data_IF_743194431009
#
_entry.id   IF_743194431009
#
_cell.length_a   1.000
_cell.length_b   1.000
_cell.length_c   1.000
_cell.angle_alpha   90.00
_cell.angle_beta   90.00
_cell.angle_gamma   90.00
#
_symmetry.space_group_name_H-M   'P 1'
#
loop_
_entity.id
_entity.type
_entity.pdbx_description
1 polymer ?
#
# COMPACT_ATOMS: atom_id res chain seq x y z
N UNK A 1 -1.61 -13.89 32.65
CA UNK A 1 -1.80 -13.18 31.50
C UNK A 1 -0.81 -13.50 30.68
N UNK A 2 -0.56 -13.72 29.54
CA UNK A 2 1.11 -13.95 29.13
C UNK A 2 1.08 -12.02 29.03
N UNK A 3 2.23 -11.84 29.67
CA UNK A 3 2.90 -10.38 29.21
C UNK A 3 2.98 -10.03 27.25
N UNK A 4 2.90 -11.06 26.56
CA UNK A 4 2.75 -10.91 25.43
C UNK A 4 1.55 -10.32 24.70
N UNK A 5 0.24 -10.75 25.63
CA UNK A 5 -0.82 -10.11 25.09
C UNK A 5 -0.80 -8.48 25.34
N UNK A 6 -0.06 -7.79 26.62
CA UNK A 6 -0.64 -6.84 27.35
C UNK A 6 0.35 -6.27 26.33
N UNK A 7 2.04 -6.53 25.76
CA UNK A 7 2.85 -5.55 24.75
C UNK A 7 1.61 -5.32 23.26
N UNK A 8 1.40 -6.66 22.92
CA UNK A 8 0.24 -6.34 21.80
C UNK A 8 -1.01 -5.54 22.13
N UNK A 9 -1.59 -5.15 22.93
CA UNK A 9 -2.47 -4.17 23.55
C UNK A 9 -2.03 -2.97 23.23
N UNK A 10 -0.70 -2.78 23.94
CA UNK A 10 -0.18 -1.58 24.15
C UNK A 10 0.28 -0.99 22.91
N UNK A 11 0.92 -1.71 21.84
CA UNK A 11 1.46 -1.68 20.60
C UNK A 11 -0.29 -1.26 19.52
N UNK A 12 -1.50 -1.95 20.35
CA UNK A 12 -2.42 -1.84 19.25
C UNK A 12 -3.16 -0.32 19.66
N UNK A 13 -3.13 0.17 21.09
CA UNK A 13 -3.55 1.25 21.62
C UNK A 13 -2.42 2.27 21.06
N UNK A 14 -1.40 2.52 20.58
CA UNK A 14 -0.51 3.20 20.48
C UNK A 14 -0.83 3.10 18.99
N UNK A 15 -0.74 2.46 18.29
CA UNK A 15 -1.38 2.53 16.30
C UNK A 15 -2.47 3.55 16.71
N UNK A 16 -3.75 2.83 17.24
CA UNK A 16 -4.67 3.93 16.83
C UNK A 16 -4.50 5.28 17.57
N UNK A 17 -4.23 5.17 18.48
CA UNK A 17 -3.60 6.77 18.90
C UNK A 17 -2.94 7.31 17.68
N UNK A 18 -1.61 6.91 17.07
CA UNK A 18 -1.29 7.47 16.15
C UNK A 18 -1.66 7.63 14.83
N UNK A 19 -2.73 6.63 14.13
CA UNK A 19 -3.58 6.99 13.41
C UNK A 19 -4.61 8.31 13.64
N UNK A 20 -5.00 8.26 15.08
CA UNK A 20 -5.88 8.77 15.16
C UNK A 20 -5.16 11.10 15.72
N UNK A 21 -4.17 10.71 16.15
CA UNK A 21 -3.55 11.62 15.85
C UNK A 21 -2.67 12.52 14.23
N UNK A 22 -2.41 11.44 13.28
CA UNK A 22 -2.15 11.44 12.60
C UNK A 22 -3.27 11.37 11.27
N UNK A 23 -4.50 11.82 11.81
CA UNK A 23 -5.87 12.09 11.13
C UNK A 23 -5.46 13.64 10.50
N UNK A 24 -4.60 13.80 10.44
CA UNK A 24 -4.84 15.56 9.39
C UNK A 24 -5.62 15.16 8.08
N UNK A 25 -6.93 16.01 8.08
CA UNK A 25 -7.44 15.62 7.08
C UNK A 25 -6.49 16.37 5.45
N UNK A 26 -6.31 15.86 4.56
CA UNK A 26 -5.50 16.73 3.50
C UNK A 26 -6.58 16.90 2.56
N UNK A 27 -7.26 17.83 2.58
CA UNK A 27 -7.88 18.05 1.21
C UNK A 27 -7.13 17.45 -0.24
N UNK A 28 -7.48 16.66 -0.80
CA UNK A 28 -7.00 16.26 -2.22
C UNK A 28 -7.53 16.65 -3.07
N UNK A 29 -7.12 17.35 -4.12
CA UNK A 29 -8.39 17.90 -5.38
C UNK A 29 -8.12 17.51 -6.41
N UNK A 30 -8.39 16.68 -7.04
CA UNK A 30 -8.36 15.89 -8.39
C UNK A 30 -9.06 15.98 -9.31
N UNK A 31 -8.34 16.77 -10.47
CA UNK A 31 -9.40 17.54 -11.60
C UNK A 31 -10.79 18.34 -10.94
N UNK A 32 -12.20 17.65 -10.49
CA UNK A 32 -13.23 18.09 -10.43
C UNK A 32 -13.65 17.35 -9.24
N UNK A 33 -13.06 16.16 -8.33
CA UNK A 33 -13.39 15.94 -7.32
C UNK A 33 -12.28 16.26 -6.28
N UNK A 34 -13.05 16.26 -4.47
CA UNK A 34 -12.28 16.64 -3.62
C UNK A 34 -12.48 15.78 -2.67
N UNK A 35 -11.52 15.29 -2.22
CA UNK A 35 -11.59 14.13 -1.78
C UNK A 35 -10.56 14.02 0.07
N UNK A 36 -11.26 14.49 1.22
CA UNK A 36 -10.27 14.64 2.29
C UNK A 36 -10.12 13.17 3.00
N UNK A 37 -9.08 13.48 3.53
CA UNK A 37 -8.82 11.98 3.71
C UNK A 37 -7.66 12.03 4.41
N UNK A 38 -7.02 11.29 5.25
CA UNK A 38 -6.08 11.43 6.47
C UNK A 38 -5.02 11.53 5.47
N UNK A 39 -3.85 12.03 5.80
CA UNK A 39 -2.26 12.25 4.93
C UNK A 39 -1.50 10.36 4.94
N UNK A 40 -1.70 9.78 5.89
CA UNK A 40 -1.64 8.33 6.65
C UNK A 40 -2.43 7.50 5.41
N UNK A 41 -3.30 7.74 5.09
CA UNK A 41 -3.94 6.56 4.55
C UNK A 41 -3.88 7.13 2.80
N UNK A 42 -3.68 8.52 2.51
CA UNK A 42 -3.37 8.75 1.29
C UNK A 42 -2.29 8.61 0.79
N UNK A 43 -1.24 8.34 1.57
CA UNK A 43 -0.06 7.83 1.29
C UNK A 43 0.01 6.15 1.40
N UNK A 44 -0.42 5.43 2.23
CA UNK A 44 -0.49 4.34 2.43
C UNK A 44 -1.65 3.89 0.86
N UNK A 45 -2.64 4.35 0.26
CA UNK A 45 -2.88 3.54 -1.16
C UNK A 45 -2.13 4.24 -2.08
N UNK A 46 -1.38 4.99 -2.20
CA UNK A 46 -0.14 5.37 -3.19
C UNK A 46 0.71 4.37 -3.49
N UNK A 47 1.07 4.11 -2.12
CA UNK A 47 2.07 3.09 -1.83
C UNK A 47 1.42 1.26 -2.12
N UNK A 48 0.55 1.09 -2.15
CA UNK A 48 -0.51 0.35 -2.31
C UNK A 48 -0.40 0.17 -3.99
N UNK A 49 -0.74 1.49 -4.55
CA UNK A 49 -1.22 1.49 -6.21
C UNK A 49 -0.16 1.01 -6.81
N UNK A 50 1.22 1.64 -6.41
CA UNK A 50 2.50 1.96 -6.93
C UNK A 50 3.06 0.30 -6.40
N UNK A 51 3.07 -0.80 -5.78
CA UNK A 51 3.45 -1.77 -5.17
C UNK A 51 2.83 -3.18 -6.43
N UNK A 52 1.24 -2.87 -6.64
CA UNK A 52 0.20 -3.39 -7.12
C UNK A 52 0.68 -3.44 -8.84
N UNK A 53 1.21 -2.40 -9.02
CA UNK A 53 1.86 -1.42 -10.89
C UNK A 53 2.76 -2.08 -10.63
N UNK A 54 4.22 -2.11 -9.99
CA UNK A 54 5.11 -2.36 -9.75
C UNK A 54 5.54 -4.33 -10.07
N UNK A 55 4.40 -4.88 -9.02
CA UNK A 55 4.41 -6.21 -9.18
C UNK A 55 3.72 -6.92 -10.48
N UNK A 56 2.78 -6.07 -11.44
CA UNK A 56 2.21 -6.72 -12.31
C UNK A 56 2.97 -6.40 -13.76
N UNK A 57 3.66 -5.26 -13.74
CA UNK A 57 4.52 -4.84 -14.73
C UNK A 57 5.68 -5.78 -14.73
N UNK A 58 6.18 -6.29 -13.52
CA UNK A 58 7.28 -7.01 -12.97
C UNK A 58 6.62 -8.31 -13.95
N UNK A 59 5.49 -8.96 -13.57
CA UNK A 59 4.61 -10.26 -14.17
C UNK A 59 4.86 -10.29 -15.71
N UNK A 60 4.12 -8.84 -16.37
CA UNK A 60 4.17 -9.13 -17.60
C UNK A 60 5.47 -9.22 -18.41
N UNK A 61 6.50 -8.15 -17.73
CA UNK A 61 7.72 -8.53 -18.36
C UNK A 61 8.92 -9.55 -18.34
N UNK A 62 7.88 -10.57 -17.14
CA UNK A 62 8.80 -12.03 -17.01
C UNK A 62 7.91 -12.70 -18.20
N UNK A 63 6.53 -12.27 -18.33
CA UNK A 63 5.89 -13.42 -19.35
C UNK A 63 6.63 -13.42 -20.58
N UNK A 64 6.92 -11.68 -21.21
CA UNK A 64 7.17 -11.95 -22.18
C UNK A 64 9.07 -12.63 -22.54
N UNK A 65 9.70 -12.23 -21.46
CA UNK A 65 10.55 -12.81 -21.50
C UNK A 65 10.68 -14.70 -21.94
N UNK A 66 9.79 -15.39 -20.80
CA UNK A 66 9.44 -16.56 -21.21
C UNK A 66 9.05 -17.51 -22.70
N UNK A 67 8.02 -16.02 -23.27
CA UNK A 67 7.27 -16.23 -24.53
C UNK A 67 8.66 -16.39 -25.63
N UNK A 68 9.69 -15.85 -25.65
CA UNK A 68 11.03 -15.02 -26.48
C UNK A 68 11.98 -16.74 -26.82
N UNK A 69 11.93 -16.99 -25.62
CA UNK A 69 12.98 -18.67 -24.94
C UNK A 69 12.26 -19.60 -25.74
N UNK A 70 10.34 -20.13 -26.45
CA UNK A 70 10.26 -21.21 -27.04
C UNK A 70 10.18 -20.55 -28.18
N UNK A 71 10.69 -19.49 -28.95
CA UNK A 71 10.73 -19.44 -30.36
C UNK A 71 11.81 -20.11 -30.89
N UNK A 72 12.83 -19.68 -30.32
CA UNK A 72 14.65 -20.36 -30.66
C UNK A 72 14.69 -21.70 -30.56
N UNK A 73 13.72 -22.43 -29.83
CA UNK A 73 13.75 -24.21 -29.66
C UNK A 73 13.05 -24.78 -30.91
N UNK A 74 12.79 -24.33 -31.41
CA UNK A 74 11.92 -25.24 -32.90
C UNK A 74 12.78 -24.76 -34.13
#
# INVERSE_FOLDING_TARGET
MSFKLILVLIMAGLAVIFITQNVAAVDVTFLFWSLSLSRALLIFFVLMIGFVLGWFLRSYFAYRKAKDESSDGI
#
